data_IF_689374773831
#
_entry.id   IF_689374773831
#
_cell.length_a   1.000
_cell.length_b   1.000
_cell.length_c   1.000
_cell.angle_alpha   90.00
_cell.angle_beta   90.00
_cell.angle_gamma   90.00
#
_symmetry.space_group_name_H-M   'P 1'
#
loop_
_entity.id
_entity.type
_entity.pdbx_description
1 polymer ?
#
# COMPACT_ATOMS: atom_id res chain seq x y z
N UNK A 1 1.27 5.79 -4.83
CA UNK A 1 1.81 6.40 -3.79
C UNK A 1 2.28 8.18 -3.75
N UNK A 2 3.36 7.58 -4.97
CA UNK A 2 4.08 8.95 -5.54
C UNK A 2 3.07 9.66 -5.83
N UNK A 3 3.01 10.71 -6.17
CA UNK A 3 2.47 11.80 -6.80
C UNK A 3 1.24 11.91 -6.87
N UNK A 4 0.11 11.28 -5.69
CA UNK A 4 -1.05 11.31 -5.29
C UNK A 4 -0.93 12.15 -3.90
N UNK A 5 -1.47 13.02 -3.57
CA UNK A 5 -1.92 13.92 -2.29
C UNK A 5 -1.62 12.40 -1.18
N UNK A 6 -0.59 13.55 -0.15
CA UNK A 6 -1.17 12.94 0.67
C UNK A 6 -0.36 11.18 0.68
N UNK A 7 0.53 10.65 -0.37
CA UNK A 7 1.09 9.59 -1.01
C UNK A 7 -0.67 8.70 -1.04
N UNK A 8 -2.13 9.17 -0.86
CA UNK A 8 -2.87 8.02 -1.12
C UNK A 8 -3.43 7.27 0.18
N UNK A 9 -2.80 8.07 1.32
CA UNK A 9 -3.06 7.33 2.34
C UNK A 9 -4.61 7.36 2.97
N UNK A 10 -5.92 8.33 2.67
CA UNK A 10 -6.99 8.33 2.60
C UNK A 10 -7.55 6.99 1.94
N UNK A 11 -6.90 6.84 0.78
CA UNK A 11 -7.59 5.76 -0.26
C UNK A 11 -7.37 4.59 0.78
N UNK A 12 -6.38 3.97 0.77
CA UNK A 12 -5.79 2.80 1.85
C UNK A 12 -6.62 2.85 2.93
N UNK A 13 -7.18 3.49 4.00
CA UNK A 13 -7.79 3.87 5.02
C UNK A 13 -9.51 3.61 4.75
N UNK A 14 -9.77 4.28 3.96
CA UNK A 14 -10.84 4.06 3.67
C UNK A 14 -11.35 2.35 2.87
N UNK A 15 -10.47 2.22 2.01
CA UNK A 15 -10.37 0.36 1.29
C UNK A 15 -10.40 -0.32 2.36
N UNK A 16 -9.25 -0.20 3.72
CA UNK A 16 -8.95 -1.28 4.78
C UNK A 16 -10.38 -1.39 5.55
N UNK A 17 -11.25 -0.08 6.02
CA UNK A 17 -12.40 -0.16 6.65
C UNK A 17 -13.28 -0.82 6.06
N UNK A 18 -13.67 -0.55 4.89
CA UNK A 18 -14.53 -1.45 3.63
C UNK A 18 -14.35 -2.75 3.72
N UNK A 19 -13.01 -3.14 3.98
CA UNK A 19 -12.72 -4.66 3.96
C UNK A 19 -13.32 -5.05 5.37
N UNK A 20 -12.64 -4.58 6.47
CA UNK A 20 -12.67 -5.04 7.90
C UNK A 20 -14.15 -4.99 8.14
N UNK A 21 -14.81 -4.24 7.82
CA UNK A 21 -16.26 -4.76 8.07
C UNK A 21 -17.09 -6.01 7.58
N UNK A 22 -16.33 -6.54 6.44
CA UNK A 22 -16.51 -7.53 5.70
C UNK A 22 -16.18 -9.13 6.54
N UNK A 23 -14.96 -8.39 7.46
CA UNK A 23 -14.67 -9.76 8.49
C UNK A 23 -13.36 -10.07 7.74
N UNK A 24 -12.86 -9.03 7.18
CA UNK A 24 -11.39 -9.48 6.82
C UNK A 24 -10.59 -9.12 7.81
N UNK A 25 -9.37 -9.91 7.36
CA UNK A 25 -8.27 -9.02 8.56
C UNK A 25 -7.17 -8.73 7.57
N UNK A 26 -7.03 -7.18 7.65
CA UNK A 26 -6.70 -6.19 6.84
C UNK A 26 -5.12 -6.13 6.84
N UNK A 27 -4.27 -6.13 5.91
CA UNK A 27 -2.76 -5.42 5.66
C UNK A 27 -2.88 -4.08 5.56
N UNK A 28 -2.68 -3.06 5.83
CA UNK A 28 -2.92 -1.69 5.37
C UNK A 28 -1.53 -1.22 5.38
N UNK A 29 -0.69 -0.95 4.13
CA UNK A 29 0.72 -0.36 3.96
C UNK A 29 0.50 1.00 4.58
N UNK A 30 -0.74 1.49 4.75
CA UNK A 30 -0.62 3.25 5.29
C UNK A 30 -0.53 3.61 6.39
N UNK A 31 -1.82 2.00 7.46
CA UNK A 31 -1.54 2.65 8.56
C UNK A 31 -0.02 1.70 9.32
N UNK A 32 0.65 0.88 8.88
CA UNK A 32 1.74 0.59 8.61
C UNK A 32 2.71 1.88 9.05
N UNK A 33 2.56 2.46 7.82
CA UNK A 33 3.92 3.73 7.96
C UNK A 33 3.16 4.68 8.71
N UNK A 34 2.14 4.69 9.25
CA UNK A 34 1.27 5.61 10.16
C UNK A 34 2.06 5.49 11.55
N UNK A 35 1.88 4.24 11.61
CA UNK A 35 2.15 3.71 12.82
C UNK A 35 3.64 3.79 13.70
N UNK A 36 4.60 3.47 12.17
CA UNK A 36 6.26 4.07 12.24
C UNK A 36 6.42 4.98 12.38
N UNK A 37 5.78 6.56 12.24
CA UNK A 37 5.59 7.75 12.52
C UNK A 37 5.58 8.89 11.17
N UNK A 38 5.44 7.86 10.56
CA UNK A 38 5.23 8.90 8.98
C UNK A 38 3.92 9.81 8.94
N UNK A 39 3.80 11.02 8.45
CA UNK A 39 2.67 11.73 8.82
C UNK A 39 2.32 12.39 7.06
N UNK A 40 1.90 12.09 6.17
CA UNK A 40 1.35 12.51 4.92
C UNK A 40 1.04 13.54 5.13
N UNK A 41 0.15 14.21 6.03
CA UNK A 41 -0.84 15.30 6.13
C UNK A 41 -0.35 16.53 5.38
N UNK A 42 -1.12 16.85 4.67
CA UNK A 42 -0.37 17.85 3.67
C UNK A 42 0.53 17.81 2.60
N UNK A 43 1.23 16.63 2.67
CA UNK A 43 2.07 16.29 1.71
C UNK A 43 1.20 16.02 0.22
N UNK A 44 2.21 16.39 -0.72
CA UNK A 44 1.78 16.34 -2.28
C UNK A 44 2.36 15.02 -2.87
N UNK A 45 2.55 13.72 -2.02
CA UNK A 45 3.24 12.85 -2.60
C UNK A 45 4.77 12.85 -3.54
N UNK A 46 5.50 13.93 -3.24
CA UNK A 46 7.02 13.70 -3.77
C UNK A 46 7.77 13.07 -3.23
N UNK A 47 9.00 12.37 -3.95
CA UNK A 47 10.24 11.76 -3.38
C UNK A 47 11.55 12.45 -2.99
N UNK A 48 10.82 14.31 -2.97
CA UNK A 48 11.89 14.69 -1.98
C UNK A 48 10.88 15.07 -0.71
N UNK A 49 9.81 14.76 -0.51
CA UNK A 49 9.43 14.63 0.79
C UNK A 49 9.62 13.64 1.94
N UNK A 50 9.64 12.16 0.96
CA UNK A 50 10.55 11.05 1.37
C UNK A 50 11.39 11.39 1.80
N UNK A 51 12.59 11.74 1.04
CA UNK A 51 13.87 12.07 1.74
C UNK A 51 14.07 13.14 3.10
N UNK A 52 13.29 14.03 2.84
CA UNK A 52 13.38 15.15 4.05
C UNK A 52 13.09 14.52 5.17
N UNK A 53 11.92 13.60 5.33
CA UNK A 53 11.09 13.16 6.35
C UNK A 53 11.89 11.73 6.69
N UNK A 54 12.91 11.51 6.05
CA UNK A 54 13.69 9.68 6.42
C UNK A 54 13.31 9.08 6.03
N UNK A 55 11.89 8.80 5.61
CA UNK A 55 11.23 7.56 5.27
C UNK A 55 12.27 6.94 4.01
N UNK A 56 12.12 5.19 4.17
CA UNK A 56 12.53 4.11 3.76
C UNK A 56 11.64 3.66 3.07
N UNK A 57 11.61 3.68 1.76
CA UNK A 57 11.04 3.28 0.45
C UNK A 57 11.33 1.61 0.56
N UNK A 58 12.32 1.30 0.84
CA UNK A 58 13.09 0.28 0.40
C UNK A 58 12.21 -0.89 1.80
N UNK A 59 12.38 -0.51 3.42
CA UNK A 59 11.75 -1.01 4.49
C UNK A 59 10.65 -1.46 3.92
N UNK A 60 9.74 -0.08 3.37
CA UNK A 60 8.46 0.11 3.96
C UNK A 60 8.01 -1.65 2.34
N UNK A 61 8.61 -1.37 1.51
CA UNK A 61 8.34 -2.16 0.39
C UNK A 61 8.71 -3.75 0.78
N UNK A 62 9.64 -3.92 1.95
CA UNK A 62 9.69 -5.29 2.71
C UNK A 62 8.63 -5.29 3.42
N UNK A 63 8.19 -5.01 4.26
CA UNK A 63 7.10 -5.13 5.28
C UNK A 63 5.86 -5.06 4.28
N UNK A 64 5.57 -4.99 3.34
CA UNK A 64 4.28 -5.33 2.46
C UNK A 64 4.35 -6.81 1.75
N UNK A 65 5.93 -6.67 1.15
CA UNK A 65 5.83 -8.03 0.65
C UNK A 65 6.19 -9.50 1.65
N UNK A 66 6.72 -8.96 2.23
CA UNK A 66 6.97 -10.01 4.19
C UNK A 66 5.21 -10.53 4.54
N UNK A 67 4.21 -9.77 4.32
CA UNK A 67 2.98 -10.08 4.33
C UNK A 67 2.62 -10.48 3.16
N UNK A 68 2.45 -9.75 2.09
CA UNK A 68 2.18 -10.53 0.69
C UNK A 68 2.46 -12.67 0.68
N UNK A 69 4.06 -12.81 1.25
CA UNK A 69 4.36 -13.69 0.96
C UNK A 69 3.92 -15.13 2.19
N UNK A 70 3.92 -14.38 3.40
CA UNK A 70 3.57 -15.07 4.52
C UNK A 70 2.65 -15.19 4.93
N UNK A 71 1.33 -14.13 5.07
CA UNK A 71 0.21 -14.19 5.38
C UNK A 71 -1.15 -14.23 4.48
N UNK A 72 -0.98 -13.32 3.38
CA UNK A 72 -2.31 -12.78 2.55
C UNK A 72 -2.67 -14.05 1.65
N UNK A 73 -3.90 -13.81 1.48
CA UNK A 73 -4.43 -14.89 0.78
C UNK A 73 -5.44 -14.03 -0.73
N UNK A 74 -5.17 -12.75 -0.66
CA UNK A 74 -5.97 -11.55 -1.58
C UNK A 74 -5.00 -10.41 -1.47
N UNK A 75 -5.19 -9.73 -2.66
CA UNK A 75 -4.55 -8.51 -2.74
C UNK A 75 -5.52 -7.59 -2.87
N UNK A 76 -5.81 -6.57 -2.19
CA UNK A 76 -6.78 -5.69 -3.27
C UNK A 76 -6.07 -4.41 -3.60
N UNK A 77 -6.63 -4.16 -4.83
CA UNK A 77 -5.85 -3.88 -6.03
C UNK A 77 -6.57 -2.24 -5.56
N UNK A 78 -6.15 -1.04 -5.49
CA UNK A 78 -6.67 0.42 -5.46
C UNK A 78 -6.68 1.12 -6.82
N UNK A 79 -7.72 1.59 -7.57
CA UNK A 79 -7.44 2.57 -8.77
C UNK A 79 -6.37 3.34 -9.10
N UNK A 80 -5.56 3.02 -10.52
CA UNK A 80 -4.28 3.81 -10.18
C UNK A 80 -2.98 2.95 -10.37
N UNK A 81 -3.10 2.08 -9.78
CA UNK A 81 -2.35 0.61 -9.19
C UNK A 81 -1.45 0.76 -10.08
N UNK A 82 -1.24 0.81 -11.24
CA UNK A 82 -0.72 0.46 -12.64
C UNK A 82 0.81 1.32 -12.84
N UNK A 83 0.41 2.99 -12.03
CA UNK A 83 1.56 3.96 -12.28
C UNK A 83 2.10 3.87 -10.71
N UNK A 84 1.79 3.28 -9.86
CA UNK A 84 2.64 2.95 -8.94
C UNK A 84 3.59 1.87 -8.93
N UNK A 85 5.07 1.65 -8.87
CA UNK A 85 6.17 0.94 -8.87
C UNK A 85 5.69 -0.34 -7.87
N UNK A 86 5.92 0.17 -6.94
CA UNK A 86 5.61 -0.60 -5.67
C UNK A 86 4.19 -1.57 -5.83
N UNK A 87 2.87 -0.92 -5.91
CA UNK A 87 1.68 -1.83 -6.17
C UNK A 87 1.67 -2.72 -7.90
N UNK A 88 2.73 -2.43 -8.73
CA UNK A 88 2.81 -3.05 -9.65
C UNK A 88 3.46 -4.08 -9.27
N UNK A 89 4.76 -4.19 -8.00
CA UNK A 89 5.70 -5.34 -7.84
C UNK A 89 4.38 -5.97 -7.13
N UNK A 90 4.01 -5.22 -5.97
CA UNK A 90 3.52 -6.72 -5.50
C UNK A 90 2.35 -7.02 -5.78
N UNK A 91 1.48 -6.73 -6.77
CA UNK A 91 0.85 -7.63 -8.02
C UNK A 91 1.18 -9.04 -8.72
N UNK A 92 2.41 -8.45 -9.09
CA UNK A 92 2.99 -9.46 -9.73
C UNK A 92 3.28 -10.70 -8.77
N UNK A 93 4.03 -10.17 -7.56
CA UNK A 93 4.83 -10.78 -6.02
C UNK A 93 3.62 -11.71 -6.04
N UNK A 94 2.19 -11.09 -5.79
CA UNK A 94 0.73 -12.07 -5.76
C UNK A 94 0.47 -12.95 -6.59
N UNK A 95 0.38 -12.62 -8.06
CA UNK A 95 0.35 -14.12 -9.06
C UNK A 95 1.52 -14.77 -8.70
N UNK A 96 2.47 -14.42 -8.84
CA UNK A 96 3.41 -15.64 -9.37
C UNK A 96 3.37 -16.30 -7.69
N UNK A 97 2.45 -16.12 -6.75
CA UNK A 97 2.15 -16.85 -5.35
C UNK A 97 0.81 -17.90 -5.76
N UNK A 98 0.27 -17.34 -6.70
CA UNK A 98 -1.10 -18.04 -6.55
C UNK A 98 -2.05 -17.21 -6.49
N UNK A 99 -2.23 -15.63 -5.61
CA UNK A 99 -2.82 -15.64 -4.88
C UNK A 99 -4.16 -14.70 -5.30
N UNK A 100 -5.36 -14.42 -4.67
CA UNK A 100 -6.42 -14.06 -5.19
C UNK A 100 -6.00 -12.46 -5.40
N UNK A 101 -6.56 -11.82 -6.61
CA UNK A 101 -5.86 -10.66 -7.14
C UNK A 101 -7.28 -10.14 -7.41
N UNK A 102 -7.74 -8.83 -6.81
CA UNK A 102 -9.34 -8.27 -6.49
C UNK A 102 -9.09 -6.69 -7.13
N UNK A 103 -10.29 -5.46 -7.17
CA UNK A 103 -10.61 -4.38 -7.02
C UNK A 103 -10.02 -3.89 -8.29
N UNK A 104 -9.40 -2.63 -8.49
CA UNK A 104 -9.01 -1.89 -9.58
C UNK A 104 -8.57 -2.54 -11.03
N UNK A 105 -9.22 -2.86 -12.36
CA UNK A 105 -7.75 -3.36 -13.14
C UNK A 105 -6.40 -2.59 -13.32
N UNK A 106 -6.75 -0.93 -13.32
CA UNK A 106 -5.76 -0.58 -13.52
C UNK A 106 -5.46 0.70 -12.76
#
# INVERSE_FOLDING_TARGET
MRNHPEFNFPAFFAKAAELEATGCEVFNPAKRDTDRGFDPTGLVGSMEELQNLDFSLREALAADTQWICLEATHIHMLPGWSKSSGATAERALGLALGLTIEGAAA
#
